data_IF_142366755506
#
_entry.id   IF_142366755506
#
_cell.length_a   1.000
_cell.length_b   1.000
_cell.length_c   1.000
_cell.angle_alpha   90.00
_cell.angle_beta   90.00
_cell.angle_gamma   90.00
#
_symmetry.space_group_name_H-M   'P 1'
#
loop_
_entity.id
_entity.type
_entity.pdbx_description
1 polymer ?
#
# COMPACT_ATOMS: atom_id res chain seq x y z
N UNK A 1 90.58 -13.85 48.41
CA UNK A 1 89.51 -13.22 48.04
C UNK A 1 88.67 -13.55 47.03
N UNK A 2 87.69 -13.02 47.16
CA UNK A 2 86.58 -13.59 46.44
C UNK A 2 85.34 -13.13 45.69
N UNK A 3 85.62 -13.29 43.67
CA UNK A 3 84.93 -12.62 43.52
C UNK A 3 83.40 -12.99 43.37
N UNK A 4 82.32 -11.68 43.59
CA UNK A 4 81.05 -11.85 43.61
C UNK A 4 80.79 -11.32 41.60
N UNK A 5 80.38 -12.29 41.50
CA UNK A 5 79.70 -11.86 39.86
C UNK A 5 78.03 -11.67 39.95
N UNK A 6 77.83 -10.30 39.32
CA UNK A 6 76.47 -9.85 39.81
C UNK A 6 75.68 -10.33 38.47
N UNK A 7 74.72 -11.12 38.59
CA UNK A 7 73.73 -11.82 37.25
C UNK A 7 72.78 -10.97 37.37
N UNK A 8 72.64 -10.25 36.33
CA UNK A 8 71.90 -9.17 35.60
C UNK A 8 70.91 -9.78 34.85
N UNK A 9 69.79 -10.22 35.46
CA UNK A 9 68.02 -10.55 34.58
C UNK A 9 67.78 -9.45 33.94
N UNK A 10 67.69 -9.13 32.46
CA UNK A 10 66.79 -8.57 31.75
C UNK A 10 65.47 -9.26 31.62
N UNK A 11 64.48 -9.03 32.59
CA UNK A 11 63.04 -9.10 31.85
C UNK A 11 62.16 -8.25 30.69
N UNK A 12 62.11 -9.39 30.05
CA UNK A 12 61.50 -8.72 28.69
C UNK A 12 59.75 -8.57 29.19
N UNK A 13 59.54 -7.57 29.40
CA UNK A 13 57.83 -7.05 29.52
C UNK A 13 57.16 -7.11 27.87
N UNK A 14 56.33 -8.52 27.58
CA UNK A 14 55.65 -8.41 26.51
C UNK A 14 54.53 -7.39 26.81
N UNK A 15 54.67 -6.09 26.17
CA UNK A 15 53.49 -5.44 26.26
C UNK A 15 52.21 -6.37 25.21
N UNK A 16 51.89 -6.71 25.80
CA UNK A 16 50.08 -7.06 24.65
C UNK A 16 49.09 -6.16 24.10
N UNK A 17 49.73 -5.43 23.09
CA UNK A 17 48.77 -4.62 21.91
C UNK A 17 47.34 -4.85 22.23
N UNK A 18 46.01 -4.88 23.03
CA UNK A 18 45.23 -5.49 23.01
C UNK A 18 44.88 -4.31 21.83
N UNK A 19 44.37 -4.49 20.58
CA UNK A 19 43.66 -3.82 19.73
C UNK A 19 42.49 -3.79 19.93
N UNK A 20 41.43 -2.86 20.18
CA UNK A 20 40.29 -2.51 20.47
C UNK A 20 40.03 -3.27 19.14
N UNK A 21 39.21 -4.40 19.92
CA UNK A 21 37.95 -5.10 18.31
C UNK A 21 36.89 -4.19 18.62
N UNK A 22 36.64 -2.94 17.81
CA UNK A 22 35.18 -2.68 17.45
C UNK A 22 34.19 -3.36 17.20
N UNK A 23 33.89 -3.89 18.56
CA UNK A 23 32.24 -4.65 18.25
C UNK A 23 31.52 -3.82 17.14
N UNK A 24 31.10 -4.38 16.05
CA UNK A 24 30.71 -3.97 14.83
C UNK A 24 29.06 -3.31 15.12
N UNK A 25 28.79 -2.49 14.89
CA UNK A 25 27.80 -1.81 15.40
C UNK A 25 26.48 -2.59 14.79
N UNK A 26 25.88 -3.27 15.32
CA UNK A 26 24.79 -3.84 14.55
C UNK A 26 23.54 -3.13 14.05
N UNK A 27 23.23 -3.70 12.70
CA UNK A 27 22.10 -2.56 12.00
C UNK A 27 21.46 -2.46 12.83
N UNK A 28 20.46 -1.15 12.55
CA UNK A 28 19.46 -0.94 13.61
C UNK A 28 18.43 -0.06 12.53
N UNK A 29 17.22 -0.56 12.29
CA UNK A 29 16.28 -0.01 12.00
C UNK A 29 15.09 0.39 12.59
N UNK A 30 14.82 2.06 12.94
CA UNK A 30 13.34 2.04 13.70
C UNK A 30 12.58 2.66 11.89
N UNK A 31 11.26 1.41 11.63
CA UNK A 31 10.60 1.57 10.97
C UNK A 31 9.16 2.47 10.99
N UNK A 32 8.74 3.61 10.80
CA UNK A 32 7.44 4.37 10.70
C UNK A 32 6.75 3.39 9.26
N UNK A 33 5.51 3.03 9.56
CA UNK A 33 4.29 2.46 8.72
C UNK A 33 2.94 3.22 9.67
N UNK A 34 2.06 3.08 8.57
CA UNK A 34 0.62 2.63 8.80
C UNK A 34 0.30 1.36 9.02
N UNK A 35 0.87 0.24 8.86
CA UNK A 35 0.30 -1.01 9.10
C UNK A 35 -0.19 -1.25 10.64
N UNK A 36 -1.15 -0.93 11.17
CA UNK A 36 -1.47 -1.26 12.27
C UNK A 36 -2.84 -2.07 12.39
N UNK A 37 -3.48 -2.54 11.32
CA UNK A 37 -4.81 -3.61 11.72
C UNK A 37 -3.57 -4.81 11.81
N UNK A 38 -4.74 -5.71 12.35
CA UNK A 38 -4.15 -7.28 12.80
C UNK A 38 -3.62 -8.22 11.50
N UNK A 39 -4.02 -7.76 10.19
CA UNK A 39 -3.03 -8.04 8.92
C UNK A 39 -1.92 -7.49 8.85
N UNK A 40 -1.93 -6.36 8.91
CA UNK A 40 -0.92 -5.90 8.41
C UNK A 40 0.53 -5.62 9.21
N UNK A 41 -0.24 -5.46 10.66
CA UNK A 41 1.03 -5.90 11.94
C UNK A 41 1.23 -7.21 11.55
N UNK A 42 0.73 -8.15 11.31
CA UNK A 42 1.31 -10.06 11.31
C UNK A 42 1.93 -9.70 9.52
N UNK A 43 1.87 -8.86 8.82
CA UNK A 43 2.43 -9.24 7.60
C UNK A 43 4.23 -8.35 8.11
N UNK A 44 4.16 -7.10 8.21
CA UNK A 44 4.90 -6.27 8.85
C UNK A 44 6.28 -6.97 10.08
N UNK A 45 4.91 -8.09 10.91
CA UNK A 45 6.23 -8.79 11.53
C UNK A 45 7.10 -10.03 10.99
N UNK A 46 6.85 -10.59 9.60
CA UNK A 46 7.57 -10.87 8.45
C UNK A 46 9.12 -9.84 8.10
N UNK A 47 8.81 -9.11 8.08
CA UNK A 47 9.87 -7.91 7.58
C UNK A 47 10.89 -8.09 9.07
N UNK A 48 10.00 -7.41 10.18
CA UNK A 48 10.89 -7.31 11.16
C UNK A 48 11.73 -9.02 11.83
N UNK A 49 10.82 -9.76 12.25
CA UNK A 49 11.74 -10.91 12.21
C UNK A 49 12.96 -11.54 11.51
N UNK A 50 12.52 -11.45 9.87
CA UNK A 50 14.08 -11.81 9.28
C UNK A 50 14.46 -10.90 9.45
N UNK A 51 14.93 -9.76 9.57
CA UNK A 51 15.69 -8.39 10.01
C UNK A 51 16.73 -8.65 11.28
N UNK A 52 15.98 -9.18 11.97
CA UNK A 52 16.29 -9.75 13.45
C UNK A 52 17.27 -10.57 13.25
N UNK A 53 16.73 -12.05 12.71
CA UNK A 53 17.49 -13.54 12.18
C UNK A 53 18.55 -12.74 11.54
N UNK A 54 19.00 -12.13 10.57
CA UNK A 54 19.77 -11.33 9.80
C UNK A 54 20.78 -10.68 11.16
N UNK A 55 20.71 -10.41 12.17
CA UNK A 55 21.55 -9.70 13.34
C UNK A 55 20.78 -8.48 13.24
N UNK A 56 20.25 -7.47 12.76
CA UNK A 56 19.71 -6.48 13.02
C UNK A 56 18.92 -6.16 14.47
N UNK A 57 18.85 -4.77 14.64
CA UNK A 57 17.75 -4.53 15.80
C UNK A 57 16.84 -3.66 15.60
N UNK A 58 15.31 -4.54 15.55
CA UNK A 58 14.12 -3.49 14.99
C UNK A 58 13.42 -3.02 16.09
N UNK A 59 13.12 -2.01 15.70
CA UNK A 59 12.06 -0.88 16.10
C UNK A 59 10.90 -0.21 15.65
N UNK A 60 10.13 -0.90 15.76
CA UNK A 60 8.93 -0.41 15.46
C UNK A 60 7.75 1.37 16.07
N UNK A 61 7.63 1.98 14.94
CA UNK A 61 6.94 3.21 15.08
C UNK A 61 5.95 3.79 14.65
N UNK A 62 4.92 2.42 13.90
CA UNK A 62 4.14 2.49 13.43
C UNK A 62 2.95 3.46 13.57
N UNK A 63 2.23 4.43 13.02
CA UNK A 63 0.84 5.11 13.48
C UNK A 63 -0.40 4.75 12.58
N UNK A 64 -1.46 4.77 13.46
CA UNK A 64 -2.33 4.27 12.68
C UNK A 64 -3.07 5.34 11.85
N UNK A 65 -3.32 5.09 10.43
CA UNK A 65 -4.05 5.95 9.92
C UNK A 65 -2.32 6.84 8.93
N UNK A 66 -2.61 6.27 7.22
CA UNK A 66 -1.81 7.10 6.33
C UNK A 66 -1.44 8.14 7.11
N UNK A 67 -2.57 9.30 6.59
CA UNK A 67 -1.83 10.50 6.98
C UNK A 67 -1.55 10.60 8.04
N UNK A 68 -1.54 10.14 9.34
CA UNK A 68 -1.19 10.87 10.63
C UNK A 68 0.24 10.04 10.67
N UNK A 69 0.68 9.25 10.11
CA UNK A 69 1.65 8.45 10.10
C UNK A 69 2.54 9.57 8.91
N UNK A 70 2.18 10.35 8.49
CA UNK A 70 2.81 11.12 7.03
C UNK A 70 3.19 12.27 7.77
N UNK A 71 2.04 12.48 8.62
CA UNK A 71 2.52 14.36 9.17
C UNK A 71 3.36 13.95 10.85
N UNK A 72 3.49 12.86 11.34
CA UNK A 72 3.77 12.75 12.15
C UNK A 72 5.86 12.43 11.82
N UNK A 73 6.10 11.62 10.62
CA UNK A 73 7.25 11.68 9.85
C UNK A 73 7.44 12.88 9.18
N UNK A 74 6.78 14.05 8.99
CA UNK A 74 6.92 15.21 8.23
C UNK A 74 7.68 16.16 9.37
N UNK A 75 7.15 15.66 10.55
CA UNK A 75 7.41 16.91 11.66
C UNK A 75 8.96 16.57 12.57
N UNK A 76 9.03 15.24 12.23
CA UNK A 76 10.03 14.31 13.21
C UNK A 76 11.36 14.59 11.55
N UNK A 77 11.20 14.63 10.60
CA UNK A 77 12.03 14.67 9.32
C UNK A 77 12.60 16.48 9.29
N UNK A 78 11.53 17.61 9.97
CA UNK A 78 11.77 18.87 10.30
C UNK A 78 12.67 18.95 11.52
N UNK A 79 12.14 17.93 12.45
CA UNK A 79 13.12 18.05 14.01
C UNK A 79 14.82 17.52 13.72
N UNK A 80 15.00 16.85 12.48
CA UNK A 80 16.60 16.16 12.44
C UNK A 80 16.36 14.75 13.06
N UNK A 81 14.90 14.47 13.56
CA UNK A 81 14.97 12.74 14.37
C UNK A 81 14.52 11.89 13.75
N UNK A 82 14.51 11.88 12.61
CA UNK A 82 13.60 10.67 11.43
C UNK A 82 14.34 9.40 11.79
N UNK A 83 12.87 8.36 11.68
CA UNK A 83 13.27 7.07 11.52
C UNK A 83 14.27 6.51 10.12
N UNK A 84 15.28 5.14 10.46
CA UNK A 84 16.06 4.91 9.42
C UNK A 84 14.98 4.42 7.98
N UNK A 85 13.51 4.07 8.35
CA UNK A 85 13.02 3.94 7.19
C UNK A 85 11.55 4.51 7.25
N UNK A 86 11.03 4.47 6.57
CA UNK A 86 9.10 4.90 6.54
C UNK A 86 8.95 4.46 5.16
N UNK A 87 7.53 3.79 5.45
CA UNK A 87 6.94 3.12 4.27
C UNK A 87 6.02 4.43 3.45
N UNK A 88 6.47 3.79 2.14
CA UNK A 88 5.82 5.34 1.13
C UNK A 88 5.55 4.27 0.15
N UNK A 89 4.59 5.01 -0.74
CA UNK A 89 4.19 4.33 -2.07
C UNK A 89 4.82 4.99 -2.98
N UNK A 90 5.19 4.06 -4.00
CA UNK A 90 6.32 4.34 -5.34
C UNK A 90 5.73 5.73 -6.25
N UNK A 91 6.74 6.18 -6.73
CA UNK A 91 6.02 7.26 -7.66
C UNK A 91 6.11 8.81 -7.22
N UNK A 92 5.56 9.87 -8.31
CA UNK A 92 5.79 10.83 -7.87
C UNK A 92 6.14 11.52 -6.84
N UNK A 93 5.21 10.74 -5.76
CA UNK A 93 5.21 11.44 -4.11
C UNK A 93 6.22 11.62 -3.76
N UNK A 94 7.29 10.67 -3.87
CA UNK A 94 8.83 10.64 -3.76
C UNK A 94 9.93 11.81 -3.98
N UNK A 95 9.40 12.61 -5.40
CA UNK A 95 10.61 13.38 -6.08
C UNK A 95 10.86 14.54 -5.44
N UNK A 96 10.04 14.98 -4.83
CA UNK A 96 10.56 16.13 -3.98
C UNK A 96 11.83 16.48 -2.83
N UNK A 97 11.12 14.93 -1.72
CA UNK A 97 12.45 14.17 -1.28
C UNK A 97 13.64 13.72 -1.95
N UNK A 98 13.51 13.42 -2.78
CA UNK A 98 14.92 13.02 -3.63
C UNK A 98 15.90 14.38 -3.91
N UNK A 99 14.48 15.20 -4.71
CA UNK A 99 15.52 16.07 -5.39
C UNK A 99 16.04 17.02 -4.01
N UNK A 100 15.54 17.41 -3.23
CA UNK A 100 15.80 18.10 -1.50
C UNK A 100 17.21 17.24 -0.96
N UNK A 101 17.46 15.91 -1.55
CA UNK A 101 18.81 15.63 -0.85
C UNK A 101 17.83 14.59 0.28
N UNK A 102 16.69 14.70 1.24
CA UNK A 102 16.19 13.97 1.70
C UNK A 102 16.14 12.39 2.19
N UNK A 103 16.35 11.48 1.22
CA UNK A 103 16.49 10.35 0.94
C UNK A 103 18.05 10.10 0.68
N UNK A 104 18.21 8.72 1.58
CA UNK A 104 19.52 8.20 0.98
C UNK A 104 19.33 7.16 -0.05
N UNK A 105 20.16 7.17 -1.29
CA UNK A 105 19.82 5.75 -2.43
C UNK A 105 20.41 4.44 -1.93
N UNK A 106 19.94 3.55 -1.61
CA UNK A 106 20.09 2.14 -2.06
C UNK A 106 20.55 1.30 -3.03
N UNK A 107 20.46 2.14 -4.03
CA UNK A 107 21.30 1.69 -5.91
C UNK A 107 22.31 0.58 -5.30
N UNK A 108 22.96 0.84 -4.55
CA UNK A 108 24.41 -0.50 -3.93
C UNK A 108 23.65 -1.53 -4.38
N UNK A 109 22.28 -1.75 -3.09
CA UNK A 109 21.63 -3.19 -3.14
C UNK A 109 20.84 -3.46 -4.39
N UNK A 110 20.17 -1.96 -4.53
CA UNK A 110 19.24 -2.79 -6.05
C UNK A 110 20.02 -3.67 -6.88
N UNK A 111 21.34 -2.82 -7.37
CA UNK A 111 22.73 -3.52 -8.32
C UNK A 111 22.69 -5.19 -7.74
N UNK A 112 23.37 -4.99 -6.41
CA UNK A 112 23.46 -6.42 -5.84
C UNK A 112 22.69 -7.51 -5.95
N UNK A 113 20.96 -6.88 -5.87
CA UNK A 113 19.77 -7.86 -5.93
C UNK A 113 19.30 -8.00 -6.96
N UNK A 114 20.48 -7.59 -8.38
CA UNK A 114 19.32 -7.13 -9.60
C UNK A 114 18.33 -7.28 -9.59
N UNK A 115 17.94 -5.63 -9.27
CA UNK A 115 16.26 -5.45 -8.99
C UNK A 115 15.63 -5.52 -10.55
N UNK A 116 16.34 -4.41 -11.57
CA UNK A 116 16.02 -4.03 -12.64
C UNK A 116 15.67 -6.08 -13.58
N UNK A 117 16.20 -7.02 -13.29
CA UNK A 117 15.74 -8.01 -13.51
C UNK A 117 14.49 -8.87 -13.33
N UNK A 118 14.13 -8.78 -11.68
CA UNK A 118 13.19 -9.03 -11.35
C UNK A 118 12.04 -8.74 -11.46
N UNK A 119 11.77 -7.17 -10.68
CA UNK A 119 10.66 -6.12 -11.07
C UNK A 119 10.11 -5.93 -12.51
N UNK A 120 8.96 -5.83 -12.53
CA UNK A 120 8.21 -4.85 -14.14
C UNK A 120 8.94 -3.57 -13.89
N UNK A 121 9.40 -3.84 -15.07
CA UNK A 121 10.12 -2.39 -15.35
C UNK A 121 9.46 -1.03 -15.39
N UNK A 122 7.70 -1.43 -15.19
CA UNK A 122 7.04 0.10 -15.07
C UNK A 122 7.25 0.41 -13.49
N UNK A 123 7.59 -0.59 -12.35
CA UNK A 123 7.46 -1.07 -10.80
C UNK A 123 8.95 0.07 -10.76
N UNK A 124 10.13 -0.60 -11.34
CA UNK A 124 11.87 -0.31 -11.35
C UNK A 124 11.72 1.46 -11.93
N UNK A 125 10.80 1.55 -13.00
CA UNK A 125 11.29 3.19 -13.37
C UNK A 125 10.51 3.86 -12.24
N UNK A 126 9.39 3.45 -11.36
CA UNK A 126 8.34 4.33 -10.00
C UNK A 126 9.70 4.47 -9.10
N UNK A 127 10.52 3.45 -9.00
CA UNK A 127 11.24 3.83 -7.79
C UNK A 127 12.57 4.43 -7.94
N UNK A 128 12.87 4.19 -8.61
CA UNK A 128 14.13 5.25 -9.42
C UNK A 128 14.25 6.73 -9.69
N UNK A 129 14.76 7.36 -9.41
CA UNK A 129 15.06 8.62 -9.37
C UNK A 129 16.53 9.00 -9.72
N UNK A 130 16.64 10.26 -11.25
CA UNK A 130 17.83 10.39 -11.43
C UNK A 130 19.11 9.50 -12.10
N UNK A 131 18.38 8.23 -12.38
CA UNK A 131 18.82 7.11 -12.41
C UNK A 131 19.94 6.37 -11.21
N UNK A 132 18.93 6.15 -10.48
CA UNK A 132 19.33 5.76 -9.04
C UNK A 132 18.08 4.95 -8.50
N UNK A 133 17.94 4.34 -7.94
CA UNK A 133 17.42 3.47 -6.98
C UNK A 133 17.18 3.91 -5.14
N UNK A 134 15.96 4.07 -5.28
CA UNK A 134 15.73 5.45 -3.46
C UNK A 134 14.82 4.30 -2.89
N UNK A 135 13.82 3.65 -3.15
CA UNK A 135 12.73 3.06 -2.31
C UNK A 135 13.10 1.25 -2.56
N UNK A 136 11.97 0.84 -1.63
CA UNK A 136 12.75 -1.05 -1.68
C UNK A 136 11.15 -0.99 -1.36
N UNK A 137 10.55 -1.52 -2.57
CA UNK A 137 9.27 -2.15 -3.31
C UNK A 137 8.82 -3.57 -1.83
N UNK A 138 8.01 -3.79 -1.05
CA UNK A 138 7.43 -4.51 -0.78
C UNK A 138 6.51 -5.37 -1.18
N UNK A 139 5.25 -4.78 -1.60
CA UNK A 139 4.47 -5.34 -2.06
C UNK A 139 3.46 -4.38 -2.88
N UNK A 140 2.98 -5.16 -4.13
CA UNK A 140 1.87 -4.31 -4.63
C UNK A 140 0.33 -4.98 -4.26
N UNK A 141 0.06 -3.96 -4.28
CA UNK A 141 -2.26 -3.54 -4.42
C UNK A 141 -2.54 -3.79 -5.96
N UNK A 142 -3.79 -4.16 -5.60
CA UNK A 142 -4.84 -4.35 -6.57
C UNK A 142 -6.33 -2.98 -5.96
N UNK A 143 -6.48 -2.44 -6.41
CA UNK A 143 -8.17 -1.22 -5.78
C UNK A 143 -8.71 -1.43 -5.84
N UNK A 144 -9.52 -2.22 -6.99
CA UNK A 144 -10.57 -2.51 -7.71
C UNK A 144 -11.60 -3.69 -6.69
N UNK A 145 -11.37 -4.09 -6.31
CA UNK A 145 -12.31 -5.06 -5.32
C UNK A 145 -13.35 -4.67 -4.54
N UNK A 146 -14.39 -5.84 -4.87
CA UNK A 146 -15.40 -5.79 -4.42
C UNK A 146 -15.70 -6.88 -3.59
N UNK A 147 -15.11 -6.66 -2.42
CA UNK A 147 -15.62 -7.85 -1.20
C UNK A 147 -16.96 -8.13 -0.96
N UNK A 148 -17.06 -9.34 -0.77
CA UNK A 148 -18.59 -10.22 -0.42
C UNK A 148 -18.75 -11.26 0.68
N UNK A 149 -19.45 -10.63 1.37
CA UNK A 149 -20.13 -12.41 2.81
C UNK A 149 -20.88 -12.81 1.36
N UNK A 150 -20.65 -14.03 1.53
CA UNK A 150 -21.52 -15.13 0.78
C UNK A 150 -22.63 -15.81 1.48
N UNK A 151 -22.59 -15.82 3.07
CA UNK A 151 -23.58 -15.44 3.84
C UNK A 151 -24.57 -14.67 3.62
N UNK A 152 -24.32 -13.43 3.54
CA UNK A 152 -25.27 -12.30 3.40
C UNK A 152 -26.00 -12.25 1.86
N UNK A 153 -24.63 -12.88 0.98
CA UNK A 153 -26.06 -13.16 -0.25
C UNK A 153 -26.45 -14.24 -0.42
N UNK A 154 -26.33 -14.97 0.35
CA UNK A 154 -27.50 -16.19 0.10
C UNK A 154 -28.05 -16.10 0.81
N UNK A 155 -27.98 -15.30 2.40
CA UNK A 155 -29.46 -14.76 2.93
C UNK A 155 -30.47 -14.09 1.83
N UNK A 156 -29.96 -13.21 1.34
CA UNK A 156 -30.51 -12.11 0.48
C UNK A 156 -31.22 -12.77 -1.02
N UNK A 157 -30.71 -13.98 -1.51
CA UNK A 157 -30.93 -14.92 -2.48
C UNK A 157 -30.56 -14.41 -3.68
N UNK A 158 -29.01 -13.78 -3.59
CA UNK A 158 -27.97 -13.60 -4.75
C UNK A 158 -27.00 -14.19 -4.88
N UNK A 159 -27.64 -14.83 -6.33
CA UNK A 159 -26.81 -16.41 -6.45
C UNK A 159 -25.54 -16.25 -7.12
N UNK A 160 -25.24 -15.28 -7.91
CA UNK A 160 -24.22 -14.83 -8.68
C UNK A 160 -23.89 -13.39 -8.96
N UNK A 161 -22.68 -13.38 -8.95
CA UNK A 161 -22.36 -11.95 -8.94
C UNK A 161 -22.59 -10.73 -10.41
N UNK A 162 -22.88 -9.59 -9.90
CA UNK A 162 -23.67 -8.75 -10.26
C UNK A 162 -22.56 -8.69 -11.46
N UNK A 163 -22.78 -8.49 -12.64
CA UNK A 163 -22.05 -7.98 -14.18
C UNK A 163 -22.40 -6.62 -14.40
N UNK A 164 -23.26 -5.84 -14.16
CA UNK A 164 -23.64 -4.69 -14.47
C UNK A 164 -23.93 -3.91 -13.29
N UNK A 165 -23.54 -2.58 -13.57
CA UNK A 165 -23.99 -1.15 -12.12
C UNK A 165 -25.89 -1.67 -11.77
N UNK A 166 -26.49 -1.81 -12.56
CA UNK A 166 -28.26 -2.16 -12.20
C UNK A 166 -28.39 -3.58 -11.82
N UNK A 167 -27.65 -4.25 -12.28
CA UNK A 167 -27.61 -5.71 -11.18
C UNK A 167 -26.77 -5.95 -9.76
N UNK A 168 -25.66 -4.79 -9.67
CA UNK A 168 -25.25 -4.70 -8.43
C UNK A 168 -26.32 -3.83 -7.61
N UNK A 169 -26.67 -2.89 -7.93
CA UNK A 169 -27.84 -2.09 -7.26
C UNK A 169 -28.93 -3.18 -7.17
N UNK A 170 -29.02 -3.69 -8.30
CA UNK A 170 -30.24 -4.52 -7.66
C UNK A 170 -30.27 -5.80 -6.66
N UNK A 171 -29.09 -6.51 -6.33
CA UNK A 171 -28.18 -6.92 -5.52
C UNK A 171 -28.61 -5.95 -3.88
N UNK A 172 -27.91 -4.82 -4.31
CA UNK A 172 -28.05 -4.27 -2.78
C UNK A 172 -29.48 -4.02 -2.19
N UNK A 173 -30.68 -3.96 -3.31
CA UNK A 173 -31.84 -3.65 -2.81
C UNK A 173 -32.41 -5.23 -2.06
N UNK A 174 -31.64 -6.35 -2.69
CA UNK A 174 -32.14 -7.43 -1.99
C UNK A 174 -31.52 -7.55 -0.68
N UNK A 175 -30.55 -7.06 -0.64
CA UNK A 175 -29.39 -7.33 0.65
C UNK A 175 -29.81 -6.61 1.59
N UNK A 176 -30.64 -5.22 1.14
CA UNK A 176 -31.34 -4.02 2.13
C UNK A 176 -32.86 -4.77 2.56
N UNK A 177 -33.35 -5.52 1.58
CA UNK A 177 -34.55 -6.32 2.06
C UNK A 177 -34.71 -7.26 2.92
N UNK A 178 -33.63 -7.95 2.88
CA UNK A 178 -33.28 -9.63 3.72
C UNK A 178 -32.77 -8.54 5.44
N UNK A 179 -32.55 -7.02 5.47
CA UNK A 179 -32.30 -6.81 6.99
C UNK A 179 -30.65 -6.99 6.75
N UNK A 180 -29.88 -6.91 5.73
CA UNK A 180 -28.56 -6.69 5.96
C UNK A 180 -27.71 -5.28 5.53
N UNK A 181 -27.42 -4.77 5.87
CA UNK A 181 -26.23 -3.36 5.70
C UNK A 181 -25.95 -4.16 4.23
N UNK A 182 -26.52 -3.66 2.93
CA UNK A 182 -26.07 -3.65 1.82
C UNK A 182 -24.35 -3.00 1.66
N UNK A 183 -23.68 -2.43 2.22
CA UNK A 183 -22.57 -1.80 2.20
C UNK A 183 -21.63 -1.25 3.08
N UNK A 184 -20.60 -1.77 3.84
CA UNK A 184 -20.17 -1.83 4.32
C UNK A 184 -18.89 -0.22 3.72
N UNK A 185 -19.14 0.96 4.38
CA UNK A 185 -18.46 1.64 3.89
C UNK A 185 -17.22 2.50 4.75
N UNK A 186 -16.27 2.50 3.88
CA UNK A 186 -14.99 3.15 4.95
C UNK A 186 -14.91 5.23 4.30
N UNK A 187 -15.49 5.33 5.77
CA UNK A 187 -15.37 6.93 5.62
C UNK A 187 -14.48 8.10 5.95
N UNK A 188 -13.33 7.49 5.24
CA UNK A 188 -12.72 8.83 4.77
C UNK A 188 -12.04 9.01 3.56
N UNK A 189 -11.34 10.12 3.24
CA UNK A 189 -11.41 10.83 1.84
C UNK A 189 -10.54 10.16 1.37
N UNK A 190 -9.53 8.85 1.62
CA UNK A 190 -8.79 8.15 0.49
C UNK A 190 -9.69 6.92 -0.15
N UNK A 191 -10.02 6.39 1.21
CA UNK A 191 -10.98 5.57 0.90
C UNK A 191 -12.08 5.62 -0.62
N UNK A 192 -12.60 6.55 -0.34
CA UNK A 192 -13.79 7.01 -1.41
C UNK A 192 -13.20 7.57 -2.39
N UNK A 193 -12.15 8.48 -2.66
CA UNK A 193 -11.45 8.16 -3.90
C UNK A 193 -11.06 6.91 -4.49
N UNK A 194 -10.68 6.19 -3.66
CA UNK A 194 -10.29 4.81 -4.19
C UNK A 194 -11.77 4.09 -4.69
N UNK A 195 -12.88 4.54 -4.61
CA UNK A 195 -14.69 3.70 -5.07
C UNK A 195 -14.60 4.83 -6.02
N UNK A 196 -14.78 6.63 -5.78
CA UNK A 196 -14.38 6.84 -6.97
C UNK A 196 -13.54 6.41 -8.37
N UNK A 197 -12.45 6.09 -8.04
CA UNK A 197 -11.56 5.97 -9.26
C UNK A 197 -11.82 4.23 -9.70
N UNK A 198 -12.45 3.60 -8.92
CA UNK A 198 -12.81 2.66 -9.16
C UNK A 198 -14.00 2.39 -10.50
N UNK A 199 -14.86 3.29 -9.70
CA UNK A 199 -15.75 3.47 -10.65
C UNK A 199 -15.60 4.02 -12.05
N UNK A 200 -14.66 5.27 -11.94
CA UNK A 200 -14.32 5.82 -13.01
C UNK A 200 -13.78 5.05 -14.43
N UNK A 201 -12.88 4.10 -13.64
CA UNK A 201 -12.15 2.71 -14.92
C UNK A 201 -13.48 2.69 -15.28
N UNK A 202 -14.39 2.03 -14.96
CA UNK A 202 -15.48 1.46 -15.53
C UNK A 202 -16.15 1.91 -16.82
N UNK A 203 -16.55 3.71 -16.04
CA UNK A 203 -16.76 4.70 -17.12
C UNK A 203 -16.49 4.96 -17.87
N UNK A 204 -14.99 4.86 -17.86
CA UNK A 204 -14.15 5.39 -18.87
C UNK A 204 -12.95 4.71 -19.88
N UNK A 205 -13.13 3.64 -19.39
CA UNK A 205 -12.23 2.56 -19.46
C UNK A 205 -10.86 2.77 -19.26
N UNK A 206 -9.92 1.98 -19.99
CA UNK A 206 -8.50 1.95 -19.28
C UNK A 206 -7.79 3.20 -20.50
N UNK A 207 -7.95 3.57 -21.34
CA UNK A 207 -7.71 4.49 -22.39
C UNK A 207 -8.23 6.00 -21.36
N UNK A 208 -9.66 5.97 -21.62
CA UNK A 208 -9.70 7.43 -20.95
C UNK A 208 -9.49 7.35 -19.33
N UNK A 209 -9.65 6.50 -18.13
CA UNK A 209 -8.97 6.81 -17.10
C UNK A 209 -7.32 7.33 -17.32
N UNK A 210 -6.25 6.67 -18.12
CA UNK A 210 -4.95 7.27 -18.60
C UNK A 210 -5.12 8.78 -19.52
N UNK A 211 -6.01 8.92 -20.44
CA UNK A 211 -5.82 10.49 -20.77
C UNK A 211 -6.77 11.22 -19.82
N UNK A 212 -7.43 10.90 -19.24
CA UNK A 212 -7.53 11.82 -17.50
C UNK A 212 -6.73 12.38 -16.70
N UNK A 213 -5.85 11.39 -16.48
CA UNK A 213 -4.83 11.21 -15.40
C UNK A 213 -3.77 11.66 -15.49
N UNK A 214 -3.17 11.07 -16.69
CA UNK A 214 -1.57 11.36 -17.10
C UNK A 214 -1.69 12.84 -18.44
N UNK A 215 -2.79 12.84 -19.12
CA UNK A 215 -2.36 13.59 -20.39
C UNK A 215 -3.17 14.74 -20.02
N UNK A 216 -4.47 14.82 -18.68
CA UNK A 216 -5.03 16.08 -18.29
C UNK A 216 -6.19 16.63 -19.17
N UNK A 217 -6.06 15.46 -19.89
CA UNK A 217 -7.43 15.42 -21.18
C UNK A 217 -8.93 15.92 -20.45
N UNK A 218 -9.27 17.40 -20.95
CA UNK A 218 -10.95 17.21 -20.46
C UNK A 218 -11.32 17.31 -22.08
N UNK A 219 -11.97 15.92 -22.76
CA UNK A 219 -13.21 16.42 -23.59
C UNK A 219 -14.50 15.51 -23.08
N UNK A 220 -14.94 15.87 -24.31
CA UNK A 220 -16.49 15.68 -23.78
C UNK A 220 -16.77 14.48 -23.29
N UNK A 221 -15.71 12.70 -23.79
CA UNK A 221 -16.24 11.78 -23.08
C UNK A 221 -16.00 11.62 -21.83
N UNK A 222 -14.34 12.04 -21.25
CA UNK A 222 -14.15 12.46 -20.46
C UNK A 222 -14.93 13.00 -19.19
N UNK A 223 -15.56 14.03 -19.69
CA UNK A 223 -16.81 14.78 -18.83
C UNK A 223 -17.84 14.19 -18.65
N UNK A 224 -18.48 13.78 -19.33
CA UNK A 224 -19.22 12.48 -19.58
C UNK A 224 -19.15 11.47 -18.78
N UNK A 225 -17.78 11.03 -18.64
CA UNK A 225 -17.52 9.77 -17.85
C UNK A 225 -17.36 10.08 -16.15
N UNK A 226 -16.90 11.18 -16.03
CA UNK A 226 -16.86 11.69 -14.55
C UNK A 226 -18.23 11.84 -13.97
N UNK A 227 -19.20 12.66 -14.56
CA UNK A 227 -20.41 12.67 -14.52
C UNK A 227 -21.25 11.47 -14.01
N UNK A 228 -21.03 10.01 -14.77
CA UNK A 228 -21.72 9.06 -14.52
C UNK A 228 -21.09 8.53 -13.53
N UNK A 229 -19.56 8.64 -13.01
CA UNK A 229 -18.98 8.12 -12.00
C UNK A 229 -19.72 8.32 -10.72
N UNK A 230 -19.64 9.81 -10.53
CA UNK A 230 -20.29 10.99 -9.41
C UNK A 230 -22.20 10.48 -9.50
N UNK A 231 -22.32 9.91 -10.22
CA UNK A 231 -23.86 9.63 -10.51
C UNK A 231 -24.10 8.56 -9.63
N UNK A 232 -23.12 7.49 -10.07
CA UNK A 232 -23.47 6.03 -9.36
C UNK A 232 -23.08 6.20 -7.88
N UNK A 233 -21.65 7.03 -7.86
CA UNK A 233 -21.46 7.18 -6.22
C UNK A 233 -22.25 7.92 -5.68
N UNK A 234 -22.95 8.82 -6.06
CA UNK A 234 -24.01 9.19 -5.50
C UNK A 234 -25.21 8.72 -5.18
N UNK A 235 -25.55 7.80 -6.06
CA UNK A 235 -26.70 6.37 -5.59
C UNK A 235 -26.49 5.49 -4.28
N UNK A 236 -24.60 5.34 -4.07
CA UNK A 236 -23.99 4.92 -3.04
C UNK A 236 -24.78 4.80 -1.93
N UNK A 237 -25.11 6.52 -1.64
CA UNK A 237 -25.25 6.86 -0.19
C UNK A 237 -26.73 6.20 0.02
N UNK A 238 -27.44 5.79 -0.66
CA UNK A 238 -28.60 4.98 -0.04
C UNK A 238 -28.58 3.68 0.83
N UNK A 239 -27.21 2.97 0.37
CA UNK A 239 -27.17 1.57 1.27
C UNK A 239 -26.21 1.77 2.04
N UNK A 240 -25.37 2.66 2.60
CA UNK A 240 -24.43 2.45 3.83
C UNK A 240 -25.28 3.28 5.14
N UNK A 241 -24.69 2.93 6.01
CA UNK A 241 -25.28 3.40 7.26
C UNK A 241 -24.70 4.56 7.83
N UNK A 242 -25.64 5.22 8.74
CA UNK A 242 -25.28 6.79 9.12
C UNK A 242 -24.01 6.66 10.17
N UNK A 243 -23.33 5.58 10.47
CA UNK A 243 -22.25 5.25 11.11
C UNK A 243 -20.85 5.47 10.59
N UNK A 244 -20.79 5.46 9.24
CA UNK A 244 -19.81 5.49 7.94
C UNK A 244 -18.51 6.70 8.19
N UNK A 245 -18.71 7.75 8.45
CA UNK A 245 -18.05 8.83 8.58
C UNK A 245 -17.22 8.89 9.06
N UNK A 246 -15.68 9.00 8.50
CA UNK A 246 -14.40 8.61 9.72
C UNK A 246 -14.09 7.23 10.15
N UNK A 247 -15.08 6.28 9.14
CA UNK A 247 -14.54 4.91 9.78
C UNK A 247 -13.49 3.89 9.02
N UNK A 248 -12.82 3.02 9.68
CA UNK A 248 -11.19 2.36 9.27
C UNK A 248 -12.00 1.52 8.22
N UNK A 249 -11.05 1.28 7.51
CA UNK A 249 -11.19 0.33 6.03
C UNK A 249 -11.27 -1.17 6.93
N UNK A 250 -10.84 -1.24 7.71
CA UNK A 250 -10.49 -2.58 8.33
C UNK A 250 -11.70 -3.11 9.29
N UNK A 251 -12.55 -1.50 10.17
CA UNK A 251 -13.85 -2.10 10.38
C UNK A 251 -15.03 -1.98 9.72
N UNK A 252 -14.60 -1.69 8.73
CA UNK A 252 -16.15 -1.51 7.11
C UNK A 252 -15.83 -3.25 7.11
N UNK A 253 -14.73 -3.73 6.72
CA UNK A 253 -14.09 -5.14 6.32
C UNK A 253 -14.41 -5.81 7.63
N UNK A 254 -14.68 -6.09 9.25
CA UNK A 254 -15.06 -6.73 9.93
C UNK A 254 -16.52 -7.12 10.05
N UNK A 255 -17.57 -5.88 8.92
CA UNK A 255 -18.51 -5.90 9.00
C UNK A 255 -19.19 -6.84 7.70
N UNK A 256 -18.12 -7.21 6.93
CA UNK A 256 -18.39 -8.09 5.95
C UNK A 256 -17.92 -9.33 6.08
N UNK A 257 -16.62 -9.54 7.11
CA UNK A 257 -16.42 -10.97 7.63
C UNK A 257 -17.29 -11.44 8.53
N UNK A 258 -18.36 -10.68 9.34
CA UNK A 258 -19.25 -11.00 10.47
C UNK A 258 -20.46 -11.24 9.59
N UNK A 259 -21.01 -10.92 8.57
CA UNK A 259 -22.15 -10.84 7.94
C UNK A 259 -23.24 -9.62 8.15
N UNK A 260 -22.47 -8.89 8.77
CA UNK A 260 -23.39 -7.54 8.85
C UNK A 260 -23.75 -6.76 8.21
N UNK A 261 -22.84 -6.85 6.70
CA UNK A 261 -22.74 -6.22 5.49
C UNK A 261 -22.70 -6.89 4.44
N UNK A 262 -23.16 -6.69 3.30
CA UNK A 262 -23.62 -7.61 2.35
C UNK A 262 -21.73 -7.49 1.48
N UNK A 263 -21.56 -6.21 1.24
CA UNK A 263 -20.26 -5.71 0.23
C UNK A 263 -19.33 -4.84 1.02
N UNK A 264 -18.16 -4.60 0.47
CA UNK A 264 -17.49 -3.34 0.81
C UNK A 264 -16.31 -3.37 -0.61
N UNK A 265 -16.34 -2.10 -0.93
CA UNK A 265 -15.20 -1.65 -2.14
C UNK A 265 -13.85 -1.25 -1.07
N UNK A 266 -12.81 -2.01 -1.58
CA UNK A 266 -11.00 -2.21 -1.01
C UNK A 266 -10.17 -2.16 -1.89
N UNK A 267 -8.82 -2.39 -1.69
CA UNK A 267 -8.24 -2.68 -2.01
C UNK A 267 -7.87 -4.20 -1.44
N UNK A 268 -7.20 -5.36 -1.88
CA UNK A 268 -6.98 -6.38 -1.33
C UNK A 268 -6.17 -6.72 0.00
N UNK A 269 -5.54 -5.62 0.13
CA UNK A 269 -5.52 -5.59 1.42
C UNK A 269 -6.23 -6.13 2.68
N UNK A 270 -7.51 -5.85 2.09
CA UNK A 270 -8.61 -6.13 3.10
C UNK A 270 -8.60 -7.81 2.98
N UNK A 271 -7.69 -8.73 2.11
CA UNK A 271 -8.17 -9.89 2.19
C UNK A 271 -7.25 -9.96 3.99
N UNK A 272 -5.93 -9.54 4.15
CA UNK A 272 -5.12 -9.87 5.01
C UNK A 272 -6.18 -10.12 6.75
N UNK A 273 -7.10 -9.39 6.41
CA UNK A 273 -8.26 -9.53 7.98
C UNK A 273 -9.28 -10.65 7.71
N UNK A 274 -9.56 -10.64 6.84
CA UNK A 274 -10.38 -11.98 6.38
C UNK A 274 -9.32 -13.57 6.76
N UNK A 275 -8.31 -13.56 6.25
CA UNK A 275 -7.12 -14.70 6.51
C UNK A 275 -7.07 -14.49 8.11
N UNK A 276 -6.83 -13.05 8.66
CA UNK A 276 -6.58 -13.40 10.31
C UNK A 276 -8.19 -14.18 10.98
N UNK A 277 -9.52 -14.13 10.48
CA UNK A 277 -10.44 -14.18 10.89
C UNK A 277 -10.78 -15.71 10.67
N UNK A 278 -9.41 -16.03 10.09
CA UNK A 278 -9.83 -17.78 9.49
C UNK A 278 -10.93 -17.86 8.34
N UNK A 279 -11.32 -16.91 7.35
CA UNK A 279 -12.12 -16.48 6.34
C UNK A 279 -11.12 -17.33 4.82
N UNK A 280 -11.90 -17.74 4.09
CA UNK A 280 -11.12 -18.32 2.68
C UNK A 280 -11.97 -17.71 1.52
N UNK A 281 -11.69 -17.19 0.86
CA UNK A 281 -11.44 -16.70 -0.44
C UNK A 281 -12.81 -17.79 -1.84
N UNK A 282 -13.54 -17.66 -1.79
CA UNK A 282 -14.28 -18.61 -2.92
C UNK A 282 -15.38 -19.41 -1.75
N UNK A 283 -15.21 -19.62 -0.46
CA UNK A 283 -15.89 -20.36 0.45
C UNK A 283 -16.40 -19.72 1.43
N UNK A 284 -16.10 -19.14 2.24
CA UNK A 284 -16.72 -17.48 2.92
C UNK A 284 -16.93 -16.38 2.57
N UNK A 285 -15.82 -15.77 1.58
CA UNK A 285 -16.33 -14.56 1.20
C UNK A 285 -15.81 -14.03 -0.45
N UNK A 286 -16.37 -13.88 -1.25
CA UNK A 286 -16.02 -13.42 -2.80
C UNK A 286 -14.93 -12.15 -3.15
N UNK A 287 -14.60 -12.55 -4.01
CA UNK A 287 -13.80 -11.06 -4.43
C UNK A 287 -14.06 -10.89 -6.09
N UNK A 288 -15.13 -9.85 -6.36
CA UNK A 288 -15.09 -9.54 -7.65
C UNK A 288 -14.67 -7.84 -8.36
N UNK A 289 -14.22 -7.99 -8.84
CA UNK A 289 -13.83 -5.99 -9.91
C UNK A 289 -15.52 -5.95 -9.76
N UNK A 290 -15.21 -4.50 -9.69
CA UNK A 290 -16.29 -3.44 -9.93
C UNK A 290 -16.79 -3.73 -10.85
N UNK A 291 -18.53 -3.69 -11.09
CA UNK A 291 -19.23 -3.94 -12.19
C UNK A 291 -18.80 -3.21 -13.78
N UNK A 292 -18.63 -4.31 -15.08
CA UNK A 292 -18.23 -3.32 -16.11
C UNK A 292 -16.54 -3.28 -16.01
N UNK A 293 -16.13 -3.44 -14.88
CA UNK A 293 -13.98 -2.92 -14.61
C UNK A 293 -13.41 -3.65 -16.35
N UNK A 294 -12.98 -2.90 -16.76
CA UNK A 294 -12.16 -3.59 -17.86
C UNK A 294 -11.16 -3.73 -17.33
N UNK A 295 -10.55 -3.39 -16.17
CA UNK A 295 -9.22 -3.50 -15.57
C UNK A 295 -9.38 -3.60 -14.24
N UNK A 296 -8.12 -3.19 -13.85
CA UNK A 296 -7.49 -2.70 -12.11
C UNK A 296 -6.94 -1.69 -12.27
N UNK A 297 -7.31 -1.11 -10.89
CA UNK A 297 -6.32 0.54 -10.36
C UNK A 297 -5.36 -0.30 -9.39
N UNK A 298 -3.74 -0.12 -9.50
CA UNK A 298 -2.97 -0.56 -8.57
C UNK A 298 -1.98 0.40 -7.90
N UNK A 299 -1.92 0.04 -6.72
CA UNK A 299 -1.08 0.87 -5.96
C UNK A 299 0.50 -0.14 -5.67
N UNK A 300 1.40 0.25 -5.86
CA UNK A 300 2.63 -0.14 -4.93
C UNK A 300 3.29 0.46 -3.53
N UNK A 301 3.67 -0.36 -2.57
CA UNK A 301 4.11 -0.10 -1.28
C UNK A 301 5.38 -0.63 -1.42
N UNK A 302 6.12 0.35 -0.85
CA UNK A 302 7.97 0.47 -0.67
C UNK A 302 8.40 0.83 1.15
N UNK A 303 9.52 0.85 0.94
CA UNK A 303 10.37 1.96 2.24
C UNK A 303 11.02 3.20 1.41
N UNK A 304 10.72 4.11 2.22
CA UNK A 304 11.55 4.96 1.84
C UNK A 304 13.15 5.37 2.96
N UNK A 305 14.00 5.54 2.52
CA UNK A 305 15.37 5.42 3.57
C UNK A 305 15.60 7.00 3.62
N UNK A 306 15.22 7.71 4.82
CA UNK A 306 15.40 9.24 4.82
C UNK A 306 17.43 9.11 5.01
N UNK A 307 17.40 10.22 5.14
CA UNK A 307 19.03 10.61 5.07
C UNK A 307 19.69 10.71 6.55
N UNK A 308 20.18 10.22 7.10
CA UNK A 308 20.38 9.33 8.40
C UNK A 308 22.22 9.75 8.78
N UNK A 309 22.53 10.39 9.36
CA UNK A 309 24.24 10.16 10.16
C UNK A 309 24.69 9.15 10.91
N UNK A 310 23.71 8.07 11.82
CA UNK A 310 24.30 7.25 12.71
C UNK A 310 24.22 6.13 11.40
N UNK A 311 25.53 5.62 11.68
CA UNK A 311 26.11 4.51 11.04
C UNK A 311 25.51 3.14 11.20
N UNK A 312 25.00 2.55 12.33
CA UNK A 312 24.11 1.33 12.63
C UNK A 312 23.04 1.72 11.75
N UNK A 313 22.22 2.88 12.20
CA UNK A 313 20.90 3.42 11.22
C UNK A 313 21.13 3.05 9.77
N UNK A 314 22.06 2.95 8.93
CA UNK A 314 22.86 3.75 7.51
C UNK A 314 22.79 1.66 6.95
N UNK A 315 23.59 1.01 7.89
CA UNK A 315 23.83 -0.06 8.15
C UNK A 315 21.90 -1.25 8.15
N UNK A 316 21.32 -0.66 9.24
CA UNK A 316 19.73 -0.99 8.67
C UNK A 316 19.35 -0.60 8.22
N UNK A 317 19.34 0.41 7.13
CA UNK A 317 18.42 0.84 6.04
C UNK A 317 19.61 -0.12 4.59
N UNK A 318 20.11 -0.57 4.87
CA UNK A 318 20.95 -1.25 3.93
C UNK A 318 20.17 -2.63 3.94
N UNK A 319 20.19 -3.44 5.40
CA UNK A 319 19.94 -4.21 5.47
C UNK A 319 18.34 -4.64 5.49
N UNK A 320 17.59 -3.39 6.03
CA UNK A 320 16.15 -3.41 5.55
C UNK A 320 15.89 -3.64 4.27
N UNK A 321 16.17 -3.15 2.86
CA UNK A 321 16.22 -3.09 1.68
C UNK A 321 16.19 -4.38 1.47
N UNK A 322 17.50 -5.24 1.64
CA UNK A 322 17.53 -6.53 1.22
C UNK A 322 16.55 -7.13 1.31
N UNK A 323 15.70 -7.07 2.81
CA UNK A 323 15.19 -7.90 3.58
C UNK A 323 13.48 -7.76 3.19
N UNK A 324 13.40 -6.39 2.42
CA UNK A 324 12.26 -6.29 1.83
C UNK A 324 12.01 -6.68 0.62
N UNK A 325 13.05 -7.23 -0.14
CA UNK A 325 13.03 -7.75 -1.53
C UNK A 325 13.86 -9.42 -1.68
N UNK A 326 13.97 -9.82 -0.43
CA UNK A 326 13.80 -11.09 -0.67
C UNK A 326 12.71 -11.93 -0.40
N UNK A 327 12.78 -12.86 -1.70
CA UNK A 327 11.71 -13.85 -2.53
C UNK A 327 10.66 -14.54 -1.50
N UNK A 328 11.47 -15.03 -0.24
CA UNK A 328 10.55 -15.73 0.20
C UNK A 328 9.76 -14.86 1.11
N UNK A 329 10.70 -13.71 1.55
CA UNK A 329 9.69 -12.43 2.27
C UNK A 329 8.46 -11.73 1.49
N UNK A 330 8.67 -11.23 0.26
CA UNK A 330 8.10 -11.02 -0.29
C UNK A 330 6.51 -11.84 -0.57
N UNK A 331 6.85 -13.46 -0.54
CA UNK A 331 5.68 -14.09 -0.70
C UNK A 331 4.98 -14.29 1.01
N UNK A 332 5.42 -14.46 2.09
CA UNK A 332 5.40 -14.53 3.12
C UNK A 332 4.00 -13.48 3.72
N UNK A 333 4.58 -12.17 3.63
CA UNK A 333 4.30 -10.82 3.33
C UNK A 333 3.03 -10.91 2.79
N UNK A 334 3.34 -10.84 1.32
CA UNK A 334 1.98 -10.75 0.68
C UNK A 334 0.71 -11.66 0.97
N UNK A 335 0.96 -13.11 1.80
CA UNK A 335 0.04 -13.99 2.03
C UNK A 335 -0.97 -13.59 3.50
N UNK A 336 0.42 -12.43 3.78
CA UNK A 336 -0.03 -11.93 5.31
C UNK A 336 -1.10 -10.85 5.14
N UNK A 337 -0.44 -10.02 4.38
CA UNK A 337 -1.04 -8.76 3.62
C UNK A 337 -2.21 -8.38 3.02
N UNK A 338 -2.61 -9.65 1.82
CA UNK A 338 -3.49 -9.74 1.15
C UNK A 338 -3.50 -9.50 0.02
N UNK A 339 -1.71 -8.93 -0.45
CA UNK A 339 -1.04 -8.16 -1.39
C UNK A 339 -1.25 -9.29 -2.31
N UNK A 340 0.32 -8.68 -3.90
CA UNK A 340 0.78 -9.71 -4.47
C UNK A 340 2.48 -8.94 -4.41
N UNK A 341 3.26 -10.28 -4.54
CA UNK A 341 4.76 -9.67 -4.53
C UNK A 341 5.24 -9.12 -5.71
N UNK A 342 5.98 -8.22 -5.50
CA UNK A 342 6.42 -7.86 -6.43
C UNK A 342 7.61 -8.04 -7.44
N UNK A 343 8.35 -9.01 -6.87
CA UNK A 343 9.24 -9.76 -7.48
C UNK A 343 8.46 -10.85 -8.79
N UNK A 344 8.94 -11.07 -9.88
CA UNK A 344 8.04 -11.71 -10.62
C UNK A 344 8.74 -13.36 -10.70
N UNK A 345 10.04 -13.54 -10.10
CA UNK A 345 10.49 -15.14 -10.13
C UNK A 345 10.27 -15.48 -8.65
N UNK A 346 9.17 -14.89 -8.37
CA UNK A 346 8.54 -16.38 -6.80
C UNK A 346 7.69 -16.84 -7.06
N UNK A 347 7.47 -18.20 -6.61
CA UNK A 347 6.49 -19.00 -6.14
C UNK A 347 4.88 -18.57 -5.90
N UNK A 348 4.24 -17.85 -7.14
CA UNK A 348 2.96 -17.64 -7.52
C UNK A 348 1.70 -19.01 -6.83
N UNK A 349 1.89 -20.06 -6.61
CA UNK A 349 1.31 -21.37 -6.51
C UNK A 349 0.41 -21.16 -5.18
N UNK A 350 1.24 -20.13 -4.00
CA UNK A 350 0.85 -19.85 -2.87
C UNK A 350 -0.38 -18.95 -2.29
N UNK A 351 -0.62 -18.41 -3.52
CA UNK A 351 -1.69 -17.27 -3.73
C UNK A 351 -3.10 -17.52 -3.62
N UNK A 352 -3.66 -17.26 -3.10
CA UNK A 352 -5.07 -17.42 -3.27
C UNK A 352 -5.84 -16.82 -4.26
N UNK A 353 -6.96 -17.68 -4.76
CA UNK A 353 -7.70 -16.84 -6.20
C UNK A 353 -8.14 -15.60 -6.45
N UNK A 354 -8.04 -14.84 -5.48
CA UNK A 354 -8.16 -13.10 -5.33
C UNK A 354 -6.73 -12.48 -5.84
N UNK A 355 -5.83 -12.81 -5.28
CA UNK A 355 -4.42 -12.50 -6.05
C UNK A 355 -4.14 -13.32 -7.35
N UNK A 356 -4.48 -14.53 -7.33
CA UNK A 356 -4.55 -14.99 -8.90
C UNK A 356 -4.69 -14.16 -9.88
N UNK A 357 -6.05 -13.89 -10.00
CA UNK A 357 -7.02 -12.98 -10.70
C UNK A 357 -6.33 -11.70 -10.90
N UNK A 358 -5.94 -10.96 -9.72
CA UNK A 358 -4.90 -9.83 -9.64
C UNK A 358 -3.53 -10.16 -10.55
N UNK A 359 -3.03 -10.53 -10.44
CA UNK A 359 -1.60 -11.21 -11.50
C UNK A 359 -2.03 -11.54 -13.03
N UNK A 360 -3.21 -11.84 -12.97
CA UNK A 360 -3.67 -12.34 -14.42
C UNK A 360 -3.79 -10.86 -15.21
N UNK A 361 -4.83 -10.10 -14.27
CA UNK A 361 -5.20 -8.51 -14.73
C UNK A 361 -3.51 -7.97 -15.28
N UNK A 362 -2.36 -7.99 -14.12
CA UNK A 362 -1.26 -7.43 -14.41
C UNK A 362 -0.88 -7.78 -15.99
N UNK A 363 -0.79 -9.01 -15.47
CA UNK A 363 0.02 -10.19 -16.45
C UNK A 363 -0.45 -9.58 -18.34
N UNK A 364 -1.54 -9.42 -18.02
CA UNK A 364 -2.67 -9.11 -19.66
C UNK A 364 -2.26 -7.20 -19.45
N UNK A 365 -1.67 -6.65 -18.94
CA UNK A 365 -1.58 -5.18 -19.29
C UNK A 365 -2.82 -4.33 -18.94
N UNK A 366 -3.84 -5.13 -18.27
CA UNK A 366 -5.48 -4.72 -17.74
C UNK A 366 -5.81 -3.80 -16.62
N UNK A 367 -4.09 -3.30 -16.29
CA UNK A 367 -4.33 -2.38 -14.89
C UNK A 367 -3.40 -0.69 -15.21
N UNK A 368 -4.19 0.20 -14.63
CA UNK A 368 -4.07 1.54 -14.36
C UNK A 368 -3.45 2.23 -13.18
N UNK A 369 -2.73 2.98 -13.21
CA UNK A 369 -2.04 3.60 -11.78
C UNK A 369 -2.93 4.01 -11.10
N UNK A 370 -2.44 4.10 -9.68
CA UNK A 370 -3.41 4.98 -9.06
C UNK A 370 -3.14 6.53 -8.36
N UNK A 371 -4.09 7.02 -8.17
CA UNK A 371 -3.75 9.06 -8.88
C UNK A 371 -2.34 9.46 -7.99
N UNK A 372 -2.08 8.40 -6.83
CA UNK A 372 -1.10 8.76 -6.12
C UNK A 372 0.50 8.14 -6.18
N UNK A 373 0.29 7.51 -7.40
CA UNK A 373 1.52 7.05 -8.63
C UNK A 373 1.94 8.67 -9.35
N UNK A 374 1.06 8.24 -10.11
CA UNK A 374 0.96 9.86 -11.00
C UNK A 374 0.47 11.08 -10.91
N UNK A 375 -0.24 11.86 -10.04
CA UNK A 375 -0.20 12.77 -9.71
C UNK A 375 0.75 13.12 -8.13
N UNK A 376 1.09 15.01 -8.50
CA UNK A 376 1.38 15.68 -7.57
C UNK A 376 0.71 15.41 -6.36
N UNK A 377 1.52 15.35 -4.60
CA UNK A 377 0.73 15.23 -3.94
C UNK A 377 -0.52 16.54 -3.70
N UNK A 378 -0.10 17.53 -3.56
CA UNK A 378 -1.34 18.53 -3.82
C UNK A 378 -2.60 18.10 -5.20
N UNK A 379 -2.26 17.91 -5.82
CA UNK A 379 -3.61 17.12 -7.26
C UNK A 379 -4.08 15.55 -6.08
N UNK A 380 -3.41 15.07 -5.67
CA UNK A 380 -3.62 13.64 -4.93
C UNK A 380 -4.72 14.07 -3.82
N UNK A 381 -3.98 14.97 -3.16
CA UNK A 381 -4.90 15.30 -1.86
C UNK A 381 -6.40 16.57 -2.27
N UNK A 382 -6.30 17.33 -3.37
CA UNK A 382 -7.63 17.87 -3.87
C UNK A 382 -8.41 17.14 -4.28
N UNK A 383 -8.02 16.26 -4.92
CA UNK A 383 -8.76 14.46 -5.66
C UNK A 383 -9.44 14.21 -4.59
N UNK A 384 -8.86 13.84 -3.51
CA UNK A 384 -8.91 13.36 -1.95
C UNK A 384 -10.38 14.19 -1.51
N UNK A 385 -10.00 15.25 -1.39
CA UNK A 385 -10.81 16.81 -0.74
C UNK A 385 -12.29 16.45 -1.38
N UNK A 386 -12.07 16.66 -3.38
CA UNK A 386 -13.38 17.14 -3.93
C UNK A 386 -14.04 15.39 -3.82
N UNK A 387 -13.63 14.59 -3.68
CA UNK A 387 -14.26 13.27 -3.23
C UNK A 387 -15.44 13.26 -2.02
N UNK A 388 -14.49 13.65 -1.06
CA UNK A 388 -15.11 13.62 0.32
C UNK A 388 -16.35 15.05 0.15
N UNK A 389 -16.03 16.05 -0.31
CA UNK A 389 -16.83 17.44 -0.50
C UNK A 389 -17.99 16.45 -1.55
N UNK A 390 -17.94 16.07 -2.54
CA UNK A 390 -18.98 15.47 -2.79
C UNK A 390 -19.65 14.20 -2.30
N UNK A 391 -19.39 13.55 -1.98
CA UNK A 391 -19.94 12.22 -0.95
C UNK A 391 -20.80 13.02 0.31
N UNK A 392 -20.24 14.40 0.60
CA UNK A 392 -21.13 14.40 1.76
C UNK A 392 -22.09 15.53 2.18
N UNK A 393 -22.03 15.75 0.35
CA UNK A 393 -22.89 17.01 -0.08
C UNK A 393 -23.54 16.08 -0.98
N UNK A 394 -25.66 15.82 -0.51
CA UNK A 394 -26.04 15.19 -1.09
C UNK A 394 -26.64 16.40 -1.96
N UNK A 395 -26.76 17.59 -2.22
CA UNK A 395 -26.99 18.85 -2.70
C UNK A 395 -26.64 18.91 -4.52
N UNK A 396 -25.20 17.86 -4.41
CA UNK A 396 -23.88 18.46 -5.63
C UNK A 396 -25.07 17.64 -6.86
N UNK A 397 -24.77 18.24 -8.14
CA UNK A 397 -25.21 17.42 -8.86
C UNK A 397 -23.84 17.04 -9.89
N UNK A 398 -23.93 16.08 -10.72
CA UNK A 398 -22.76 15.32 -11.41
C UNK A 398 -22.09 15.93 -12.33
N UNK A 399 -22.56 17.47 -12.90
CA UNK A 399 -22.49 18.75 -13.63
C UNK A 399 -21.37 19.23 -13.13
N UNK A 400 -21.75 19.96 -12.18
CA UNK A 400 -21.36 20.58 -11.02
C UNK A 400 -19.67 20.17 -10.35
N UNK A 401 -20.13 18.65 -9.91
CA UNK A 401 -18.53 18.23 -9.73
C UNK A 401 -17.95 17.81 -10.22
N UNK A 402 -18.28 17.57 -12.13
CA UNK A 402 -17.16 17.18 -13.01
C UNK A 402 -16.77 18.52 -12.97
N UNK A 403 -17.01 19.84 -13.10
CA UNK A 403 -16.35 20.62 -13.81
C UNK A 403 -15.61 21.18 -12.59
N UNK A 404 -15.75 20.98 -11.12
CA UNK A 404 -14.46 20.83 -9.92
C UNK A 404 -13.57 19.67 -10.21
N UNK A 405 -14.06 18.58 -10.77
CA UNK A 405 -12.56 17.46 -10.85
C UNK A 405 -11.96 17.75 -11.91
N UNK A 406 -12.32 18.61 -13.12
CA UNK A 406 -11.26 19.28 -13.88
C UNK A 406 -10.49 20.29 -13.43
N UNK A 407 -11.12 21.22 -12.82
CA UNK A 407 -10.24 22.26 -11.96
C UNK A 407 -9.06 22.12 -11.29
N UNK A 408 -9.14 20.47 -10.72
CA UNK A 408 -7.60 20.17 -9.96
C UNK A 408 -6.36 19.98 -10.80
N UNK A 409 -6.72 20.22 -12.07
CA UNK A 409 -5.84 19.63 -13.43
C UNK A 409 -5.57 20.68 -13.92
N UNK A 410 -6.23 21.98 -14.03
CA UNK A 410 -6.15 23.24 -14.30
C UNK A 410 -4.85 24.27 -13.42
#
# INVERSE_FOLDING_TARGET
MKNRMKLLLVGAALVAASTPTHAEDKPKAEVMTSWTSGSEAAALSVISQEFEKRGGVWKDSSIAGFGAADAAFQNRLVAGDQPAAKQAVIGLANTDFVNQGLLNSIDDVAKAGKWADVLPKSIYDLISYNGKVYLSPSDAHGESWVFYSKDAFAKAGVTEEPKSWDEFFAALDKLKAAGVLPVAWGGQSWQESKVFNMILLTQVGIDGFLKIYVDKEKGDASVEGVKKTLDILGKLRAYVDEGAAGRNWNDATAMVITGKAGVQFMGDWAKGEFVVAGKQPGKDYGCMLAPQSPGMVYVADSFSFPKIADAASQKGQTLLAEVAMDPAVQVEFSLRKGSVPMRTDVDKSKLDICAQKGLELMSAGKIVPDQALILSPQQAGALNDFVDEFWTNPSEDSASGAEKFFAIFE
#
